data_IF_117111198534
#
_entry.id   IF_117111198534
#
_cell.length_a   1.000
_cell.length_b   1.000
_cell.length_c   1.000
_cell.angle_alpha   90.00
_cell.angle_beta   90.00
_cell.angle_gamma   90.00
#
_symmetry.space_group_name_H-M   'P 1'
#
loop_
_entity.id
_entity.type
_entity.pdbx_description
1 polymer ?
#
# COMPACT_ATOMS: atom_id res chain seq x y z
N UNK A 1 -7.32 13.87 1.29
CA UNK A 1 -8.03 12.73 2.81
C UNK A 1 -9.20 11.83 1.65
N UNK A 2 -9.70 10.53 1.99
CA UNK A 2 -10.14 9.79 1.59
C UNK A 2 -11.34 10.19 1.39
N UNK A 3 -12.44 10.34 0.12
CA UNK A 3 -13.49 10.66 -0.04
C UNK A 3 -14.45 9.56 -1.15
N UNK A 4 -14.98 9.23 -1.48
CA UNK A 4 -15.92 9.06 -2.97
C UNK A 4 -15.36 9.23 -4.54
N UNK A 5 -14.54 10.56 -4.63
CA UNK A 5 -13.89 11.09 -5.02
C UNK A 5 -12.18 10.47 -5.33
N UNK A 6 -11.61 10.56 -4.14
CA UNK A 6 -10.36 10.09 -3.90
C UNK A 6 -10.47 8.45 -3.62
N UNK A 7 -10.42 7.89 -4.83
CA UNK A 7 -10.20 5.92 -4.63
C UNK A 7 -8.70 5.93 -4.59
N UNK A 8 -7.92 6.37 -4.85
CA UNK A 8 -6.55 6.14 -5.76
C UNK A 8 -5.30 6.47 -4.50
N UNK A 9 -4.69 5.47 -4.22
CA UNK A 9 -3.99 5.21 -3.61
C UNK A 9 -2.65 6.10 -4.25
N UNK A 10 -2.24 7.19 -3.30
CA UNK A 10 -0.79 7.79 -4.18
C UNK A 10 0.37 7.34 -3.19
N UNK A 11 0.15 6.96 -1.64
CA UNK A 11 1.48 6.08 -1.16
C UNK A 11 0.62 5.66 -0.24
N UNK A 12 1.57 4.74 0.58
CA UNK A 12 1.27 4.12 1.62
C UNK A 12 3.12 4.31 2.67
N UNK A 13 2.38 4.00 4.19
CA UNK A 13 3.33 3.87 5.26
C UNK A 13 2.78 2.77 6.30
N UNK A 14 3.71 1.60 6.71
CA UNK A 14 3.70 0.63 7.41
C UNK A 14 4.49 0.68 8.62
N UNK A 15 3.49 1.37 9.73
CA UNK A 15 4.49 1.81 11.28
C UNK A 15 5.30 2.55 11.00
N UNK A 16 5.16 4.08 10.31
CA UNK A 16 5.91 5.29 9.89
C UNK A 16 6.95 5.08 8.58
N UNK A 17 7.08 3.97 8.18
CA UNK A 17 7.94 3.58 7.31
C UNK A 17 7.08 3.34 5.75
N UNK A 18 7.97 4.24 4.90
CA UNK A 18 7.38 3.80 3.31
C UNK A 18 7.13 2.52 3.03
N UNK A 19 5.92 2.28 2.75
CA UNK A 19 5.50 1.27 2.16
C UNK A 19 5.32 0.99 0.82
N UNK A 20 6.23 0.15 -0.36
CA UNK A 20 5.37 0.40 -2.17
C UNK A 20 4.84 -1.02 -2.13
N UNK A 21 4.88 -2.07 -1.77
CA UNK A 21 4.36 -3.25 -2.03
C UNK A 21 2.47 -3.22 -1.97
N UNK A 22 2.04 -3.64 -3.27
CA UNK A 22 0.53 -3.98 -3.09
C UNK A 22 0.01 -5.21 -2.58
N UNK A 23 0.91 -5.63 -1.42
CA UNK A 23 0.33 -6.85 -0.65
C UNK A 23 0.67 -6.38 0.58
N UNK A 24 0.20 -7.26 1.76
CA UNK A 24 0.42 -7.14 3.59
C UNK A 24 0.90 -8.48 3.32
N UNK A 25 1.92 -8.91 4.20
CA UNK A 25 2.17 -10.48 4.80
C UNK A 25 1.35 -10.49 6.15
N UNK A 26 0.76 -12.07 5.91
CA UNK A 26 0.01 -12.29 7.31
C UNK A 26 0.48 -11.95 8.59
N UNK A 27 2.10 -12.36 8.57
CA UNK A 27 3.17 -11.58 9.94
C UNK A 27 2.90 -10.03 10.16
N UNK A 28 3.12 -9.20 9.05
CA UNK A 28 2.49 -7.85 9.29
C UNK A 28 1.34 -7.68 10.30
N UNK A 29 0.24 -8.23 9.75
CA UNK A 29 -0.75 -7.80 10.47
C UNK A 29 -0.85 -8.59 11.68
N UNK A 30 -0.44 -9.70 12.34
CA UNK A 30 -0.22 -10.15 13.24
C UNK A 30 0.31 -9.84 14.06
N UNK A 31 1.71 -8.68 13.82
CA UNK A 31 2.19 -8.11 14.37
C UNK A 31 1.36 -7.08 15.03
N UNK A 32 0.73 -6.58 14.61
CA UNK A 32 -0.13 -5.21 14.33
C UNK A 32 0.33 -4.10 14.36
N UNK A 33 -0.25 -3.06 14.27
CA UNK A 33 0.78 -1.57 13.82
C UNK A 33 -0.55 -0.99 12.80
N UNK A 34 0.00 0.41 12.18
CA UNK A 34 -0.53 1.28 11.51
C UNK A 34 -0.04 1.33 10.36
N UNK A 35 -1.36 1.21 9.08
CA UNK A 35 -1.14 1.42 7.87
C UNK A 35 -2.07 2.56 7.62
N UNK A 36 -1.11 3.61 6.92
CA UNK A 36 -1.91 4.71 6.85
C UNK A 36 -1.19 5.05 5.49
N UNK A 37 -2.13 5.15 4.47
CA UNK A 37 -2.53 5.31 3.18
C UNK A 37 -3.43 7.13 2.70
N UNK A 38 -1.84 7.91 1.78
CA UNK A 38 -2.34 8.57 1.53
C UNK A 38 -3.52 8.75 -0.28
N UNK A 39 -4.84 8.69 -0.29
CA UNK A 39 -5.78 8.89 -0.64
C UNK A 39 -5.34 9.81 -1.72
N UNK A 40 -6.24 10.02 -2.88
CA UNK A 40 -6.22 10.72 -3.90
C UNK A 40 -7.33 10.60 -5.74
N UNK A 41 -7.74 11.46 -6.68
CA UNK A 41 -9.06 11.46 -7.30
C UNK A 41 -7.87 10.98 -8.58
N UNK A 42 -6.99 11.14 -8.85
CA UNK A 42 -5.98 10.11 -9.93
C UNK A 42 -5.22 9.34 -9.58
N UNK A 43 -5.05 8.09 -10.54
CA UNK A 43 -4.34 6.83 -9.97
C UNK A 43 -3.06 7.53 -10.31
N UNK A 44 -2.37 6.99 -9.34
CA UNK A 44 -0.98 6.70 -9.27
C UNK A 44 -0.06 6.14 -9.90
N UNK A 45 0.47 5.99 -11.15
CA UNK A 45 1.15 5.02 -12.22
C UNK A 45 2.07 4.67 -11.51
N UNK A 46 2.56 4.97 -10.75
CA UNK A 46 3.75 4.72 -10.15
C UNK A 46 3.77 3.33 -8.72
N UNK A 47 2.89 3.59 -8.19
CA UNK A 47 2.74 2.99 -6.41
C UNK A 47 2.47 1.73 -6.91
N UNK A 48 3.26 0.61 -6.52
CA UNK A 48 3.57 -1.16 -6.75
C UNK A 48 3.69 -1.57 -7.56
N UNK A 49 4.17 -0.54 -8.92
CA UNK A 49 4.06 -1.28 -9.89
C UNK A 49 5.41 -2.19 -10.39
N UNK A 50 6.84 -1.84 -9.51
CA UNK A 50 7.98 -2.47 -9.97
C UNK A 50 7.80 -4.15 -9.42
N UNK A 51 8.53 -5.41 -9.79
CA UNK A 51 8.06 -6.80 -9.82
C UNK A 51 8.50 -6.79 -8.45
N UNK A 52 9.30 -6.00 -7.91
CA UNK A 52 10.13 -6.48 -6.26
C UNK A 52 9.11 -5.94 -4.95
N UNK A 53 7.78 -5.51 -6.06
CA UNK A 53 6.43 -4.93 -4.42
C UNK A 53 5.33 -5.44 -5.19
N UNK A 54 4.83 -6.42 -6.56
CA UNK A 54 4.12 -7.65 -6.73
C UNK A 54 4.31 -8.68 -5.08
N UNK A 55 2.94 -9.14 -5.33
CA UNK A 55 2.72 -10.28 -4.21
C UNK A 55 3.64 -12.07 -5.04
N UNK A 56 4.30 -12.19 -4.11
CA UNK A 56 4.88 -13.56 -4.77
C UNK A 56 3.90 -14.57 -4.41
N UNK A 57 3.71 -14.99 -6.05
CA UNK A 57 3.16 -16.57 -5.67
C UNK A 57 4.83 -17.80 -5.06
N UNK A 58 4.38 -17.91 -3.84
CA UNK A 58 5.13 -18.92 -3.24
C UNK A 58 4.15 -20.19 -2.97
N UNK A 59 4.49 -21.18 -4.02
CA UNK A 59 4.27 -22.57 -3.91
C UNK A 59 5.21 -23.46 -3.11
#
# INVERSE_FOLDING_TARGET
GNSPQNIYIQSATLNGQPYANSYLLHRDIVAGGTLQLTMGSQPNRTFGTAPAHRPKEVY
#
